data_IF_565841098211
#
_entry.id   IF_565841098211
#
_cell.length_a   1.000
_cell.length_b   1.000
_cell.length_c   1.000
_cell.angle_alpha   90.00
_cell.angle_beta   90.00
_cell.angle_gamma   90.00
#
_symmetry.space_group_name_H-M   'P 1'
#
loop_
_entity.id
_entity.type
_entity.pdbx_description
1 polymer ?
#
# COMPACT_ATOMS: atom_id res chain seq x y z
N UNK A 1 -12.71 -0.01 -7.34
CA UNK A 1 -13.40 1.88 -6.68
C UNK A 1 -12.41 1.95 -5.35
N UNK A 2 -12.88 0.95 -4.38
CA UNK A 2 -12.64 0.39 -3.10
C UNK A 2 -10.54 0.56 -2.74
N UNK A 3 -10.04 0.24 -3.90
CA UNK A 3 -8.43 0.70 -4.30
C UNK A 3 -8.03 2.15 -4.41
N UNK A 4 -8.61 2.00 -5.45
CA UNK A 4 -8.76 4.12 -5.56
C UNK A 4 -8.90 5.13 -4.21
N UNK A 5 -10.53 4.81 -3.55
CA UNK A 5 -10.74 5.58 -2.43
C UNK A 5 -9.30 4.77 -1.31
N UNK A 6 -9.21 3.98 -1.06
CA UNK A 6 -8.31 3.75 0.22
C UNK A 6 -7.25 4.29 -0.27
N UNK A 7 -6.39 4.09 -1.72
CA UNK A 7 -4.87 4.53 -1.95
C UNK A 7 -5.33 6.64 -1.83
N UNK A 8 -6.52 6.78 -2.19
CA UNK A 8 -6.73 8.56 -2.50
C UNK A 8 -6.91 9.17 -0.72
N UNK A 9 -7.46 8.62 0.16
CA UNK A 9 -7.37 8.99 1.13
C UNK A 9 -5.97 8.81 1.76
N UNK A 10 -5.32 7.22 1.74
CA UNK A 10 -4.26 7.35 2.30
C UNK A 10 -2.78 8.70 1.31
N UNK A 11 -3.07 8.87 0.52
CA UNK A 11 -2.44 9.85 0.08
C UNK A 11 -2.56 11.10 0.76
N UNK A 12 -3.58 11.41 0.73
CA UNK A 12 -4.48 13.17 1.10
C UNK A 12 -4.08 12.79 2.68
N UNK A 13 -4.04 11.67 3.26
CA UNK A 13 -3.33 11.82 4.67
C UNK A 13 -1.66 11.98 5.21
N UNK A 14 -0.62 11.24 3.77
CA UNK A 14 0.60 11.44 3.64
C UNK A 14 0.61 13.01 3.36
N UNK A 15 -0.25 13.32 2.35
CA UNK A 15 0.22 15.26 2.17
C UNK A 15 0.21 16.04 3.60
N UNK A 16 -0.95 15.52 3.65
CA UNK A 16 -1.46 16.25 5.27
C UNK A 16 -0.58 16.24 6.50
N UNK A 17 0.16 15.06 6.48
CA UNK A 17 1.33 15.06 7.65
C UNK A 17 2.31 16.24 7.80
N UNK A 18 2.47 16.30 6.20
CA UNK A 18 3.57 17.36 5.89
C UNK A 18 3.46 19.13 6.15
N UNK A 19 2.17 18.75 5.94
CA UNK A 19 1.75 20.28 7.03
C UNK A 19 1.61 20.42 8.60
N UNK A 20 2.25 19.85 8.96
CA UNK A 20 2.22 19.58 10.70
C UNK A 20 3.67 19.49 11.07
N UNK A 21 4.33 19.03 10.08
CA UNK A 21 6.03 18.02 10.32
C UNK A 21 6.91 19.32 9.76
N UNK A 22 7.41 20.20 10.33
CA UNK A 22 9.12 20.95 9.60
C UNK A 22 9.52 19.51 9.13
N UNK A 23 10.46 20.31 8.05
CA UNK A 23 11.20 19.46 7.14
C UNK A 23 12.18 18.53 7.64
N UNK A 24 13.05 19.15 8.73
CA UNK A 24 14.26 17.96 9.63
C UNK A 24 13.55 16.86 10.20
N UNK A 25 12.34 17.16 10.87
CA UNK A 25 11.44 16.26 11.24
C UNK A 25 10.99 15.24 10.28
N UNK A 26 10.38 15.71 9.20
CA UNK A 26 9.33 14.70 8.02
C UNK A 26 10.83 13.78 7.59
N UNK A 27 11.81 14.43 7.30
CA UNK A 27 12.91 13.71 6.26
C UNK A 27 13.25 12.64 7.69
N UNK A 28 13.40 12.59 9.02
CA UNK A 28 13.86 11.43 9.88
C UNK A 28 12.26 10.67 9.65
N UNK A 29 11.46 11.18 9.61
CA UNK A 29 10.12 10.10 10.12
C UNK A 29 10.05 9.50 8.86
N UNK A 30 10.08 9.90 7.95
CA UNK A 30 10.17 9.00 6.34
C UNK A 30 11.19 8.28 6.47
N UNK A 31 12.67 8.55 6.57
CA UNK A 31 13.52 7.66 6.67
C UNK A 31 13.45 6.41 7.29
N UNK A 32 12.67 6.73 8.24
CA UNK A 32 12.72 5.41 9.30
C UNK A 32 11.79 4.94 8.86
N UNK A 33 10.74 5.61 8.88
CA UNK A 33 9.05 4.79 8.34
C UNK A 33 9.90 3.85 6.86
N UNK A 34 10.23 4.72 6.27
CA UNK A 34 10.72 3.74 4.81
C UNK A 34 11.26 2.19 5.42
N UNK A 35 12.57 2.54 6.19
CA UNK A 35 13.29 1.60 6.62
C UNK A 35 12.41 0.28 7.49
N UNK A 36 11.79 1.05 7.98
CA UNK A 36 10.67 0.06 9.11
C UNK A 36 9.75 -0.86 8.43
N UNK A 37 9.35 -0.27 6.92
CA UNK A 37 8.45 -0.65 5.74
C UNK A 37 9.45 -1.92 5.08
N UNK A 38 10.80 -1.51 4.67
CA UNK A 38 11.45 -2.03 4.07
C UNK A 38 11.76 -3.52 5.03
N UNK A 39 11.86 -3.68 6.20
CA UNK A 39 12.06 -4.44 7.01
C UNK A 39 10.57 -5.67 7.19
N UNK A 40 9.54 -5.12 7.21
CA UNK A 40 7.93 -5.84 7.46
C UNK A 40 8.14 -6.35 6.31
N UNK A 41 8.13 -5.92 4.98
CA UNK A 41 8.03 -6.67 3.48
C UNK A 41 8.52 -8.21 3.64
N UNK A 42 9.92 -7.92 4.40
CA UNK A 42 10.63 -8.95 4.36
C UNK A 42 9.52 -10.60 5.42
N UNK A 43 8.94 -9.41 6.18
CA UNK A 43 7.98 -10.96 7.18
C UNK A 43 6.68 -11.30 5.96
N UNK A 44 6.65 -12.40 6.42
CA UNK A 44 5.25 -13.30 5.00
C UNK A 44 4.27 -12.54 5.51
N UNK A 45 3.07 -12.30 4.69
CA UNK A 45 2.10 -12.09 5.65
C UNK A 45 1.28 -13.24 5.34
N UNK A 46 0.68 -13.06 6.85
CA UNK A 46 -0.51 -14.39 7.16
C UNK A 46 -1.69 -13.93 6.67
N UNK A 47 -2.51 -15.00 5.34
CA UNK A 47 -3.74 -14.74 4.96
C UNK A 47 -4.59 -15.10 6.54
N UNK A 48 -4.72 -13.80 6.81
CA UNK A 48 -6.18 -14.16 7.51
C UNK A 48 -7.57 -14.63 6.58
N UNK A 49 -7.94 -15.96 6.79
CA UNK A 49 -9.12 -16.38 6.10
C UNK A 49 -10.46 -15.64 7.31
N UNK A 50 -10.79 -14.33 6.44
CA UNK A 50 -12.14 -13.60 7.34
C UNK A 50 -13.21 -14.41 7.36
N UNK A 51 -13.69 -14.72 8.38
CA UNK A 51 -14.91 -15.66 9.04
C UNK A 51 -15.46 -14.11 8.19
N UNK A 52 -16.47 -15.05 6.67
CA UNK A 52 -16.99 -14.47 6.05
C UNK A 52 -18.40 -14.70 6.86
N UNK A 53 -19.49 -13.60 8.08
CA UNK A 53 -20.48 -13.70 8.66
C UNK A 53 -21.42 -13.48 7.60
N UNK A 54 -21.92 -14.74 6.82
CA UNK A 54 -22.95 -14.54 5.93
C UNK A 54 -24.15 -13.93 6.26
N UNK A 55 -23.89 -12.20 6.31
CA UNK A 55 -24.80 -11.31 6.37
C UNK A 55 -25.37 -10.96 5.16
N UNK A 56 -26.64 -11.31 5.09
CA UNK A 56 -26.76 -10.83 3.48
C UNK A 56 -26.96 -8.88 2.96
N UNK A 57 -26.39 -9.14 2.39
CA UNK A 57 -26.16 -7.48 2.14
C UNK A 57 -26.91 -6.60 1.89
N UNK A 58 -27.58 -5.44 2.70
CA UNK A 58 -28.34 -4.69 2.21
C UNK A 58 -27.67 -3.23 1.21
N UNK A 59 -26.67 -3.44 0.49
CA UNK A 59 -26.04 -2.94 -0.29
C UNK A 59 -26.14 -3.50 -1.94
N UNK A 60 -26.76 -4.41 -2.03
CA UNK A 60 -26.61 -5.48 -2.97
C UNK A 60 -25.17 -5.41 -3.41
N UNK A 61 -25.08 -6.99 -4.46
CA UNK A 61 -23.74 -7.17 -4.27
C UNK A 61 -22.42 -6.45 -4.85
N UNK A 62 -22.43 -5.79 -5.28
CA UNK A 62 -21.42 -4.69 -5.80
C UNK A 62 -21.13 -3.79 -4.63
N UNK A 63 -22.05 -2.95 -3.87
CA UNK A 63 -21.89 -2.12 -2.99
C UNK A 63 -21.12 -2.88 -1.37
N UNK A 64 -22.23 -4.22 -1.37
CA UNK A 64 -21.01 -5.42 -0.19
C UNK A 64 -19.77 -5.61 -0.69
N UNK A 65 -19.44 -6.11 -2.05
CA UNK A 65 -18.40 -6.36 -2.25
C UNK A 65 -16.89 -4.80 -1.90
N UNK A 66 -17.44 -3.86 -2.81
CA UNK A 66 -16.83 -2.68 -2.44
C UNK A 66 -16.55 -2.30 -1.02
N UNK A 67 -17.72 -2.80 -0.30
CA UNK A 67 -17.38 -2.08 0.85
C UNK A 67 -16.34 -3.20 1.74
N UNK A 68 -16.45 -4.66 1.26
CA UNK A 68 -15.79 -5.25 1.78
C UNK A 68 -14.61 -5.35 1.64
N UNK A 69 -13.98 -5.26 0.12
CA UNK A 69 -12.80 -4.78 -0.09
C UNK A 69 -11.98 -3.46 0.22
N UNK A 70 -12.67 -2.86 0.94
CA UNK A 70 -12.17 -1.06 1.34
C UNK A 70 -11.68 -1.89 2.59
N UNK A 71 -12.69 -2.55 3.75
CA UNK A 71 -12.44 -2.35 4.63
C UNK A 71 -11.16 -3.37 4.66
N UNK A 72 -10.64 -4.53 3.72
CA UNK A 72 -9.90 -5.64 3.81
C UNK A 72 -8.46 -4.80 3.48
N UNK A 73 -8.74 -4.33 2.30
CA UNK A 73 -7.44 -3.12 1.88
C UNK A 73 -6.82 -2.20 3.54
N UNK A 74 -7.92 -1.89 4.15
CA UNK A 74 -7.68 -0.47 4.99
C UNK A 74 -6.49 -1.39 6.28
N UNK A 75 -5.47 -0.54 6.09
CA UNK A 75 -3.75 -0.84 7.10
C UNK A 75 -3.29 -1.84 6.41
N UNK A 76 -3.52 -2.41 5.39
CA UNK A 76 -2.50 -2.81 4.44
C UNK A 76 -1.11 -2.14 4.38
N UNK A 77 -0.51 -3.14 3.70
CA UNK A 77 1.00 -2.62 3.95
C UNK A 77 1.37 -1.55 2.53
N UNK A 78 0.30 -1.73 1.40
CA UNK A 78 0.61 -1.13 0.42
C UNK A 78 -0.32 0.69 0.65
N UNK A 79 -0.95 0.47 1.20
CA UNK A 79 -1.99 2.15 1.94
C UNK A 79 -0.87 2.33 2.81
N UNK A 80 -0.20 2.66 4.29
CA UNK A 80 1.29 2.65 4.23
C UNK A 80 2.14 3.09 3.59
N UNK A 81 2.66 2.46 2.69
CA UNK A 81 3.82 2.62 1.93
C UNK A 81 3.07 3.80 0.73
N UNK A 82 1.70 4.12 0.25
CA UNK A 82 1.18 4.87 -0.07
C UNK A 82 0.98 6.24 0.56
N UNK A 83 0.93 6.09 2.28
CA UNK A 83 1.02 7.60 2.87
C UNK A 83 2.27 8.00 3.19
N UNK A 84 3.80 7.16 3.14
CA UNK A 84 4.70 7.83 3.30
C UNK A 84 5.01 8.36 1.89
N UNK A 85 4.88 7.47 0.43
CA UNK A 85 5.05 8.26 -0.93
C UNK A 85 4.50 9.35 -0.78
N UNK A 86 3.50 9.82 -0.98
CA UNK A 86 2.75 10.98 -0.75
C UNK A 86 3.17 12.01 0.42
N UNK A 87 3.70 11.69 1.02
CA UNK A 87 4.42 12.60 1.84
C UNK A 87 5.82 13.11 2.01
N UNK A 88 6.35 11.86 1.11
CA UNK A 88 7.88 11.92 0.62
C UNK A 88 7.65 13.21 -0.59
N UNK A 89 7.02 12.70 -1.90
CA UNK A 89 6.53 13.28 -2.85
C UNK A 89 6.18 14.83 -3.04
N UNK A 90 5.03 14.49 -1.95
CA UNK A 90 3.99 15.60 -1.87
C UNK A 90 3.35 15.95 -3.48
N UNK A 91 3.15 14.97 -4.40
CA UNK A 91 2.57 14.55 -5.66
C UNK A 91 1.52 14.03 -5.62
N UNK A 92 0.54 14.39 -4.39
CA UNK A 92 -0.52 13.09 -4.24
C UNK A 92 -1.17 12.45 -5.26
N UNK A 93 -1.63 13.21 -5.99
CA UNK A 93 -2.24 12.27 -7.96
C UNK A 93 -1.31 11.45 -8.33
N UNK A 94 -0.01 11.74 -8.82
CA UNK A 94 1.06 10.93 -8.80
C UNK A 94 0.79 9.48 -7.88
N UNK A 95 0.97 10.17 -7.03
CA UNK A 95 1.21 9.05 -6.28
C UNK A 95 -0.20 8.18 -6.43
N UNK A 96 -1.13 8.58 -5.91
CA UNK A 96 -2.63 7.79 -5.91
C UNK A 96 -2.52 6.97 -7.26
N UNK A 97 -2.30 7.87 -8.18
CA UNK A 97 -2.39 6.99 -9.95
C UNK A 97 -1.19 5.88 -9.90
N UNK A 98 -0.03 5.44 -9.46
CA UNK A 98 0.99 5.09 -9.27
C UNK A 98 0.82 4.00 -8.48
N UNK A 99 0.19 3.67 -7.62
CA UNK A 99 0.11 2.63 -6.11
C UNK A 99 -1.50 2.08 -6.67
N UNK A 100 -2.44 3.15 -7.30
CA UNK A 100 -3.46 2.73 -7.72
C UNK A 100 -3.43 1.31 -8.96
N UNK A 101 -2.42 1.96 -9.73
CA UNK A 101 -2.35 1.12 -10.98
C UNK A 101 -1.25 -0.34 -11.03
N UNK A 102 -0.08 0.29 -10.00
CA UNK A 102 0.61 -0.84 -9.27
C UNK A 102 -0.15 -2.44 -8.74
N UNK A 103 -1.46 -1.68 -8.14
CA UNK A 103 -2.49 -2.75 -7.41
C UNK A 103 -3.21 -3.97 -8.37
N UNK A 104 -3.76 -2.77 -9.15
CA UNK A 104 -4.45 -3.09 -10.11
C UNK A 104 -3.58 -4.21 -11.05
N UNK A 105 -2.17 -4.00 -11.56
CA UNK A 105 -1.60 -4.77 -12.20
C UNK A 105 -1.37 -5.92 -11.60
N UNK A 106 -0.62 -6.08 -10.68
CA UNK A 106 -0.60 -7.21 -9.11
C UNK A 106 -1.83 -7.94 -9.27
N UNK A 107 -2.63 -7.51 -9.00
CA UNK A 107 -4.26 -7.87 -8.58
C UNK A 107 -4.70 -8.67 -10.34
N UNK A 108 -4.96 -8.34 -11.35
CA UNK A 108 -5.35 -8.33 -12.66
C UNK A 108 -4.98 -9.91 -12.88
N UNK A 109 -3.60 -10.42 -12.93
CA UNK A 109 -3.54 -11.81 -13.69
C UNK A 109 -3.87 -12.76 -12.40
N UNK A 110 -3.97 -12.58 -11.18
CA UNK A 110 -4.73 -13.12 -10.07
C UNK A 110 -5.62 -13.39 -10.60
N UNK A 111 -6.81 -12.28 -10.71
CA UNK A 111 -8.04 -12.83 -11.00
C UNK A 111 -8.36 -13.47 -11.93
N UNK A 112 -7.43 -13.36 -13.32
CA UNK A 112 -7.65 -14.22 -14.74
C UNK A 112 -7.27 -15.43 -14.66
N UNK A 113 -6.30 -15.70 -14.23
CA UNK A 113 -5.86 -16.83 -14.10
C UNK A 113 -5.98 -17.68 -12.88
N UNK A 114 -6.67 -17.31 -12.08
CA UNK A 114 -6.89 -17.51 -10.70
C UNK A 114 -5.60 -18.59 -9.71
N UNK A 115 -5.55 -19.40 -8.93
CA UNK A 115 -4.52 -19.98 -8.24
C UNK A 115 -3.54 -20.39 -8.62
N UNK A 116 -3.19 -20.66 -10.14
CA UNK A 116 -2.21 -21.33 -10.96
C UNK A 116 -0.79 -20.38 -11.28
N UNK A 117 -1.26 -19.11 -10.74
CA UNK A 117 -0.71 -17.78 -11.05
C UNK A 117 0.16 -17.73 -10.12
N UNK A 118 -0.32 -17.68 -8.87
CA UNK A 118 0.20 -17.62 -7.83
C UNK A 118 0.63 -18.63 -6.93
N UNK A 119 1.13 -19.60 -7.63
CA UNK A 119 1.99 -20.76 -7.17
C UNK A 119 3.09 -20.29 -8.24
N UNK A 120 3.41 -19.98 -9.36
CA UNK A 120 3.90 -19.37 -10.20
C UNK A 120 4.98 -18.69 -10.02
N UNK A 121 4.28 -17.12 -9.06
CA UNK A 121 5.34 -16.32 -8.76
C UNK A 121 5.95 -16.23 -7.47
N UNK A 122 7.47 -16.67 -7.77
CA UNK A 122 8.45 -16.44 -6.55
C UNK A 122 7.89 -15.38 -5.65
N UNK A 123 6.76 -15.26 -4.89
CA UNK A 123 6.69 -14.26 -3.86
C UNK A 123 7.92 -13.62 -3.04
N UNK A 124 8.67 -14.53 -2.77
CA UNK A 124 9.78 -14.05 -2.21
C UNK A 124 10.46 -13.34 -3.38
N UNK A 125 10.96 -13.05 -4.11
CA UNK A 125 11.81 -12.50 -4.67
C UNK A 125 10.64 -11.03 -4.79
N UNK A 126 9.45 -11.15 -4.92
CA UNK A 126 8.67 -9.81 -5.09
C UNK A 126 8.75 -8.86 -3.62
N UNK A 127 8.61 -9.37 -2.80
CA UNK A 127 9.29 -8.85 -1.42
C UNK A 127 10.48 -8.85 -0.99
N UNK A 128 11.83 -9.51 -1.47
CA UNK A 128 12.93 -8.73 -1.30
C UNK A 128 12.90 -7.91 -2.43
N UNK A 129 12.14 -7.75 -3.79
CA UNK A 129 12.70 -6.57 -4.66
C UNK A 129 12.08 -5.15 -3.97
N UNK A 130 10.76 -5.47 -3.55
CA UNK A 130 10.01 -4.57 -2.44
C UNK A 130 11.28 -3.80 -1.49
N UNK A 131 11.46 -4.87 -0.70
CA UNK A 131 12.03 -4.69 0.49
C UNK A 131 13.16 -4.02 0.28
N UNK A 132 14.03 -3.87 -0.86
CA UNK A 132 15.52 -3.14 -1.47
C UNK A 132 14.89 -1.60 -1.99
N UNK A 133 13.70 -1.53 -2.66
CA UNK A 133 13.17 -0.06 -3.09
C UNK A 133 13.13 0.34 -1.87
N UNK A 134 11.95 0.18 -0.49
CA UNK A 134 11.88 0.79 0.41
C UNK A 134 13.35 1.25 1.16
N UNK A 135 14.12 0.16 1.05
CA UNK A 135 15.58 0.51 1.70
C UNK A 135 16.15 1.76 0.89
N UNK A 136 16.19 1.61 -0.51
CA UNK A 136 16.50 2.57 -1.17
C UNK A 136 15.98 4.07 -0.97
N UNK A 137 14.57 3.90 -0.35
CA UNK A 137 13.70 5.17 -0.72
C UNK A 137 14.16 5.82 0.98
N UNK A 138 14.67 4.74 1.97
CA UNK A 138 14.94 5.18 3.42
C UNK A 138 16.00 5.79 3.13
N UNK A 139 17.24 5.62 2.72
CA UNK A 139 18.56 5.99 2.67
C UNK A 139 18.35 7.24 1.85
N UNK A 140 18.04 7.32 1.05
CA UNK A 140 17.94 8.80 0.11
C UNK A 140 17.25 9.53 0.67
N UNK A 141 15.72 9.42 1.69
CA UNK A 141 15.09 10.48 2.88
C UNK A 141 16.27 10.72 3.47
N UNK A 142 16.82 10.04 4.22
CA UNK A 142 17.67 10.14 5.06
C UNK A 142 18.84 11.00 4.97
N UNK A 143 19.18 10.92 3.48
CA UNK A 143 20.01 11.64 3.11
C UNK A 143 19.64 12.97 2.41
N UNK A 144 18.43 14.10 2.76
CA UNK A 144 17.77 14.83 2.64
C UNK A 144 17.39 14.71 0.20
N UNK A 145 17.55 13.60 0.14
CA UNK A 145 17.37 13.71 -1.36
C UNK A 145 15.99 13.11 -1.74
N UNK A 146 14.92 14.12 -2.05
CA UNK A 146 13.72 14.21 -2.39
C UNK A 146 13.07 15.53 -2.07
#
# INVERSE_FOLDING_TARGET
VATLANHALAGALGTWVTTLLGPDVLRWVLGVSFLAMAAWMLIPDQLDEGDDDGKAPRLGIFGTTVLAFFLAEMGDKTQIATVMLAAQYQAWFWVVAGTTLGMMLANAPVVWFGERITRMLPIRVVHMVSAGVFCVLGILALLGWG
#
